data_IF_452791673071
#
_entry.id   IF_452791673071
#
_cell.length_a   1.000
_cell.length_b   1.000
_cell.length_c   1.000
_cell.angle_alpha   90.00
_cell.angle_beta   90.00
_cell.angle_gamma   90.00
#
_symmetry.space_group_name_H-M   'P 1'
#
loop_
_entity.id
_entity.type
_entity.pdbx_description
1 polymer ?
#
# COMPACT_ATOMS: atom_id res chain seq x y z
N UNK A 1 70.78 38.22 39.03
CA UNK A 1 70.11 38.49 40.15
C UNK A 1 68.83 38.92 40.06
N UNK A 2 67.55 38.80 40.40
CA UNK A 2 66.11 39.39 40.85
C UNK A 2 65.92 40.07 39.80
N UNK A 3 64.89 39.85 39.24
CA UNK A 3 63.42 40.30 39.63
C UNK A 3 62.48 39.43 38.68
N UNK A 4 61.30 38.72 39.51
CA UNK A 4 59.92 38.61 38.99
C UNK A 4 59.33 39.68 38.63
N UNK A 5 58.42 39.89 37.86
CA UNK A 5 56.86 40.91 37.94
C UNK A 5 55.78 40.15 37.69
N UNK A 6 55.27 40.90 38.94
CA UNK A 6 53.76 39.88 39.07
C UNK A 6 52.45 40.52 38.45
N UNK A 7 51.54 39.88 37.93
CA UNK A 7 50.47 40.23 37.32
C UNK A 7 49.71 41.38 38.11
N UNK A 8 48.94 41.95 37.26
CA UNK A 8 47.77 42.54 37.73
C UNK A 8 46.61 42.88 36.46
N UNK A 9 45.45 42.35 36.53
CA UNK A 9 44.54 42.03 35.92
C UNK A 9 43.63 43.55 36.05
N UNK A 10 43.40 44.17 35.14
CA UNK A 10 42.31 45.17 35.40
C UNK A 10 41.06 44.66 33.88
N UNK A 11 39.97 44.65 35.16
CA UNK A 11 38.93 44.16 33.78
C UNK A 11 38.12 45.36 33.37
N UNK A 12 38.11 45.30 32.39
CA UNK A 12 37.07 46.08 31.42
C UNK A 12 36.00 45.40 31.22
N UNK A 13 34.91 45.58 31.63
CA UNK A 13 33.38 45.36 31.27
C UNK A 13 32.79 46.03 30.43
N UNK A 14 32.59 45.62 28.98
CA UNK A 14 32.05 46.52 28.22
C UNK A 14 31.22 45.26 27.29
N UNK A 15 29.77 46.05 27.60
CA UNK A 15 28.97 44.80 26.96
C UNK A 15 28.49 45.48 25.81
N UNK A 16 28.35 45.08 24.42
CA UNK A 16 28.03 45.15 23.25
C UNK A 16 26.62 45.58 23.71
N UNK A 17 25.42 46.73 23.37
CA UNK A 17 24.22 46.56 23.18
C UNK A 17 23.89 46.11 21.97
N UNK A 18 23.15 45.28 22.38
CA UNK A 18 22.44 44.33 21.03
C UNK A 18 21.55 45.24 20.51
N UNK A 19 21.40 46.02 19.45
CA UNK A 19 20.58 46.07 18.40
C UNK A 19 19.53 45.37 18.25
N UNK A 20 18.18 46.21 18.08
CA UNK A 20 17.30 45.32 17.58
C UNK A 20 17.45 44.67 16.26
N UNK A 21 17.58 43.35 16.42
CA UNK A 21 17.67 42.58 15.54
C UNK A 21 16.17 41.87 15.44
N UNK A 22 15.50 42.69 14.31
CA UNK A 22 14.28 42.78 13.34
C UNK A 22 14.31 40.99 12.74
N UNK A 23 14.43 40.41 13.50
CA UNK A 23 14.27 38.47 12.93
C UNK A 23 12.68 39.02 13.28
N UNK A 24 12.67 38.69 11.43
CA UNK A 24 11.09 38.27 10.63
C UNK A 24 11.14 37.25 10.82
N UNK A 25 11.18 36.17 12.30
CA UNK A 25 10.49 34.93 12.45
C UNK A 25 8.89 34.49 11.92
N UNK A 26 8.95 33.47 10.86
CA UNK A 26 7.81 32.43 11.32
C UNK A 26 6.31 33.18 11.62
N UNK A 27 6.69 33.32 13.28
CA UNK A 27 6.27 33.61 14.32
C UNK A 27 5.15 34.55 14.21
N UNK A 28 5.26 35.44 13.36
CA UNK A 28 5.04 37.06 13.30
C UNK A 28 4.48 36.91 11.72
N UNK A 29 4.20 36.06 10.66
CA UNK A 29 3.50 35.72 9.89
C UNK A 29 2.21 35.53 9.96
N UNK A 30 0.97 36.17 9.39
CA UNK A 30 -0.25 36.00 9.42
C UNK A 30 -0.33 34.05 8.81
N UNK A 31 -1.22 33.61 9.19
CA UNK A 31 -1.90 32.18 8.81
C UNK A 31 -2.06 32.15 7.25
N UNK A 32 -2.79 32.76 6.98
CA UNK A 32 -3.05 32.39 5.02
C UNK A 32 -1.72 33.11 4.44
N UNK A 33 -0.65 33.69 4.85
CA UNK A 33 0.32 33.96 4.19
C UNK A 33 1.66 32.62 4.35
N UNK A 34 1.30 32.17 5.70
CA UNK A 34 2.00 30.73 6.26
C UNK A 34 1.90 29.59 4.97
N UNK A 35 0.23 29.54 4.66
CA UNK A 35 -0.76 28.68 3.98
C UNK A 35 0.10 28.74 2.80
N UNK A 36 0.29 29.80 1.63
CA UNK A 36 0.17 29.99 0.83
C UNK A 36 1.46 29.57 0.58
N UNK A 37 3.11 29.76 1.15
CA UNK A 37 4.21 29.56 1.87
C UNK A 37 4.18 27.86 1.63
N UNK A 38 3.43 27.17 2.29
CA UNK A 38 3.40 26.03 2.58
C UNK A 38 2.96 25.06 1.59
N UNK A 39 1.84 25.83 0.91
CA UNK A 39 1.69 25.03 -0.22
C UNK A 39 2.08 24.72 -1.60
N UNK A 40 3.39 25.57 -1.57
CA UNK A 40 4.17 26.30 -2.68
C UNK A 40 5.45 24.81 -2.49
N UNK A 41 6.15 24.32 -1.27
CA UNK A 41 6.63 23.18 -0.73
C UNK A 41 6.64 21.99 -1.85
N UNK A 42 7.47 22.06 -2.92
CA UNK A 42 7.22 21.04 -4.00
C UNK A 42 6.90 19.63 -3.57
N UNK A 43 8.31 19.50 -2.67
CA UNK A 43 8.30 17.80 -2.63
C UNK A 43 7.32 17.39 -0.89
N UNK A 44 6.82 15.95 -0.56
CA UNK A 44 5.69 16.33 0.31
C UNK A 44 7.03 16.06 1.66
N UNK A 45 8.39 15.66 1.16
CA UNK A 45 9.51 15.19 2.15
C UNK A 45 9.54 16.61 3.44
N UNK A 46 9.70 17.41 2.65
CA UNK A 46 9.79 19.19 2.16
C UNK A 46 8.74 19.33 3.55
N UNK A 47 7.20 19.12 3.35
CA UNK A 47 6.16 19.42 4.09
C UNK A 47 5.95 18.51 5.03
N UNK A 48 6.51 17.61 4.99
CA UNK A 48 6.96 16.70 6.54
C UNK A 48 7.86 17.29 7.67
N UNK A 49 8.63 17.99 6.89
CA UNK A 49 9.32 18.50 8.31
C UNK A 49 9.24 20.07 8.41
N UNK A 50 8.79 20.35 7.65
CA UNK A 50 7.99 21.53 7.70
C UNK A 50 6.57 21.04 8.82
N UNK A 51 6.12 20.75 8.78
CA UNK A 51 5.23 20.02 10.04
C UNK A 51 5.47 19.80 11.29
N UNK A 52 7.10 19.28 11.25
CA UNK A 52 7.94 18.61 12.45
C UNK A 52 8.33 19.76 12.69
N UNK A 53 8.59 21.29 12.63
CA UNK A 53 8.91 21.87 13.19
C UNK A 53 8.79 22.79 13.87
N UNK A 54 7.33 23.37 14.30
CA UNK A 54 6.68 24.03 14.79
C UNK A 54 5.41 23.40 15.08
N UNK A 55 4.28 23.32 15.98
CA UNK A 55 2.70 23.24 15.90
C UNK A 55 2.41 24.01 15.45
N UNK A 56 2.28 25.18 14.44
CA UNK A 56 2.20 26.32 14.10
C UNK A 56 1.61 25.46 12.62
N UNK A 57 2.99 25.50 12.28
CA UNK A 57 2.89 25.06 10.75
C UNK A 57 2.32 23.23 10.81
N UNK A 58 2.39 22.69 11.72
CA UNK A 58 1.88 21.28 11.63
C UNK A 58 0.04 21.20 11.87
N UNK A 59 -0.75 22.15 12.77
CA UNK A 59 -1.98 22.36 12.55
C UNK A 59 -2.18 22.86 11.14
N UNK A 60 -1.63 23.50 10.46
CA UNK A 60 -1.84 24.01 9.30
C UNK A 60 -2.18 23.36 8.38
N UNK A 61 -1.14 22.39 8.14
CA UNK A 61 -1.01 20.98 7.19
C UNK A 61 -1.65 20.37 7.29
N UNK A 62 -2.08 19.94 8.70
CA UNK A 62 -2.92 19.09 8.35
C UNK A 62 -4.67 19.47 8.41
N UNK A 63 -4.82 20.76 7.74
CA UNK A 63 -6.22 21.66 8.67
C UNK A 63 -6.76 20.83 6.14
N UNK A 64 -8.32 20.56 6.71
CA UNK A 64 -8.55 19.83 5.57
C UNK A 64 -8.37 21.08 4.27
N UNK A 65 -8.49 22.28 5.24
CA UNK A 65 -8.46 23.56 3.61
C UNK A 65 -7.27 23.50 2.79
N UNK A 66 -6.39 22.91 3.71
CA UNK A 66 -5.03 23.36 3.29
C UNK A 66 -4.25 22.69 2.16
N UNK A 67 -5.11 20.83 2.86
CA UNK A 67 -4.62 19.86 2.00
C UNK A 67 -5.59 19.79 0.39
N UNK A 68 -7.04 20.26 0.76
CA UNK A 68 -7.28 20.42 -0.68
C UNK A 68 -6.66 21.19 -1.53
N UNK A 69 -6.10 22.40 -0.52
CA UNK A 69 -5.85 23.30 -1.67
C UNK A 69 -4.35 22.49 -2.71
N UNK A 70 -3.47 21.85 -1.24
CA UNK A 70 -2.05 21.06 -2.12
C UNK A 70 -2.76 20.12 -3.12
N UNK A 71 -3.66 19.20 -3.14
CA UNK A 71 -4.17 18.39 -3.72
C UNK A 71 -5.60 18.29 -3.47
N UNK A 72 -5.99 18.72 -5.11
CA UNK A 72 -7.22 18.94 -5.49
C UNK A 72 -8.36 17.46 -5.50
N UNK A 73 -9.32 17.25 -4.97
CA UNK A 73 -10.30 16.01 -5.06
C UNK A 73 -10.14 15.70 -6.89
N UNK A 74 -10.08 14.81 -7.11
CA UNK A 74 -9.63 14.20 -8.81
C UNK A 74 -8.87 15.11 -9.50
N UNK A 75 -7.66 14.77 -8.83
CA UNK A 75 -6.01 14.83 -9.39
C UNK A 75 -5.48 13.28 -8.60
N UNK A 76 -4.82 12.64 -9.79
CA UNK A 76 -4.21 11.05 -9.85
C UNK A 76 -3.16 11.01 -8.97
N UNK A 77 -2.68 12.01 -8.40
CA UNK A 77 -1.08 11.80 -7.49
C UNK A 77 -1.21 12.74 -6.26
N UNK A 78 -2.24 11.82 -5.15
CA UNK A 78 -2.81 11.98 -3.95
C UNK A 78 -2.08 11.27 -3.65
N UNK A 79 -1.62 9.74 -4.06
CA UNK A 79 -0.37 8.84 -3.24
C UNK A 79 0.30 8.89 -4.21
N UNK A 80 1.67 8.23 -2.95
CA UNK A 80 3.15 7.97 -3.76
C UNK A 80 3.63 6.56 -3.41
N UNK A 81 4.15 5.71 -4.41
CA UNK A 81 4.63 4.72 -4.16
C UNK A 81 5.69 4.78 -3.01
N UNK A 82 6.54 4.12 -2.37
CA UNK A 82 6.94 4.10 -0.73
C UNK A 82 8.28 2.91 -1.36
N UNK A 83 7.48 2.38 -1.16
CA UNK A 83 8.35 0.75 -2.18
C UNK A 83 7.65 -0.32 -2.11
N UNK A 84 8.75 -1.48 -2.14
CA UNK A 84 7.73 -2.67 -2.29
C UNK A 84 8.03 -3.77 -1.23
N UNK A 85 7.07 -4.63 -1.15
CA UNK A 85 7.27 -5.96 -0.34
C UNK A 85 7.40 -6.95 -1.13
N UNK A 86 8.78 -7.27 -1.30
CA UNK A 86 8.74 -8.65 -2.31
C UNK A 86 9.49 -9.73 -1.63
N UNK A 87 8.96 -10.64 -2.48
CA UNK A 87 9.02 -12.16 -1.71
C UNK A 87 10.65 -12.40 -3.00
N UNK A 88 11.28 -13.06 -2.46
CA UNK A 88 12.70 -12.83 -3.78
C UNK A 88 12.92 -14.04 -3.22
N UNK A 89 13.91 -14.69 -4.67
CA UNK A 89 14.44 -16.45 -4.92
C UNK A 89 16.03 -15.91 -4.58
N UNK A 90 17.50 -16.27 -4.12
CA UNK A 90 18.14 -15.98 -4.65
C UNK A 90 18.76 -16.34 -6.80
N UNK A 91 19.54 -15.27 -6.84
CA UNK A 91 20.17 -15.54 -8.21
C UNK A 91 20.82 -16.69 -8.52
N UNK A 92 21.56 -17.51 -7.46
CA UNK A 92 22.74 -18.39 -7.18
C UNK A 92 22.55 -19.26 -7.18
N UNK A 93 22.37 -20.44 -7.51
CA UNK A 93 22.17 -21.41 -6.55
C UNK A 93 23.28 -21.71 -5.27
N UNK A 94 22.88 -21.56 -4.13
CA UNK A 94 23.52 -22.17 -3.10
C UNK A 94 25.29 -22.99 -3.41
N UNK A 95 26.27 -22.53 -3.44
CA UNK A 95 27.45 -23.79 -3.66
C UNK A 95 27.32 -24.25 -2.27
N UNK A 96 27.16 -25.37 -2.30
CA UNK A 96 27.47 -26.13 -1.10
C UNK A 96 28.97 -25.77 -0.46
N UNK A 97 28.76 -24.77 0.53
CA UNK A 97 30.16 -23.96 1.41
C UNK A 97 29.31 -23.13 1.83
N UNK A 98 29.00 -22.12 1.66
CA UNK A 98 28.87 -20.50 1.57
C UNK A 98 27.42 -20.61 2.36
N UNK A 99 26.90 -21.37 3.44
CA UNK A 99 25.85 -20.75 4.66
C UNK A 99 25.93 -19.21 5.24
N UNK A 100 26.14 -18.45 4.70
CA UNK A 100 25.97 -17.12 4.88
C UNK A 100 25.60 -16.22 3.80
N UNK A 101 24.40 -16.55 3.12
CA UNK A 101 23.49 -15.34 2.41
C UNK A 101 22.83 -14.66 3.46
N UNK A 102 23.19 -13.11 2.91
CA UNK A 102 22.82 -12.28 3.89
C UNK A 102 20.85 -12.29 3.90
N UNK A 103 20.30 -12.34 4.65
CA UNK A 103 19.06 -12.32 5.04
C UNK A 103 18.24 -11.09 4.17
N UNK A 104 17.58 -11.23 2.77
CA UNK A 104 16.94 -10.51 1.77
C UNK A 104 15.74 -9.79 2.68
N UNK A 105 16.18 -8.09 2.50
CA UNK A 105 15.24 -7.52 2.93
C UNK A 105 14.12 -7.65 2.27
N UNK A 106 12.95 -7.49 3.30
CA UNK A 106 11.59 -7.71 3.29
C UNK A 106 10.76 -6.72 2.08
N UNK A 107 11.70 -5.38 2.32
CA UNK A 107 11.15 -4.13 2.23
C UNK A 107 12.05 -3.50 1.00
N UNK A 108 11.97 -3.01 0.03
CA UNK A 108 12.71 -2.19 -1.17
C UNK A 108 12.15 -0.98 -1.25
N UNK A 109 12.50 0.03 -0.69
CA UNK A 109 12.01 1.39 -0.66
C UNK A 109 12.41 2.00 -2.40
N UNK A 110 11.53 2.83 -2.38
CA UNK A 110 11.84 3.55 -4.01
C UNK A 110 13.24 4.46 -3.95
N UNK A 111 13.45 4.30 -5.26
CA UNK A 111 15.31 5.58 -4.63
C UNK A 111 14.62 6.88 -4.16
N UNK A 112 13.53 7.42 -4.58
CA UNK A 112 12.85 9.07 -4.38
C UNK A 112 12.40 9.27 -3.81
N UNK A 113 12.15 8.17 -2.49
CA UNK A 113 11.09 7.95 -1.28
C UNK A 113 11.51 9.30 -0.46
N UNK A 114 10.22 10.31 -0.55
CA UNK A 114 10.70 11.60 0.35
C UNK A 114 10.76 11.26 2.01
N UNK A 115 10.56 9.77 2.62
CA UNK A 115 10.86 9.64 3.58
C UNK A 115 12.19 9.46 4.08
N UNK A 116 12.83 9.17 2.81
CA UNK A 116 14.37 9.32 3.03
C UNK A 116 14.81 7.69 3.57
N UNK A 117 16.29 7.72 3.37
CA UNK A 117 17.28 6.74 3.66
C UNK A 117 16.83 6.08 5.23
N UNK A 118 16.31 6.71 5.83
CA UNK A 118 16.92 6.55 7.33
C UNK A 118 15.33 5.69 7.75
N UNK A 119 14.48 5.24 7.50
CA UNK A 119 13.66 4.19 7.63
C UNK A 119 14.07 2.73 7.37
N UNK A 120 14.91 2.35 7.81
CA UNK A 120 16.33 0.73 7.23
C UNK A 120 14.78 0.23 8.62
N UNK A 121 14.18 0.65 9.36
CA UNK A 121 13.51 0.09 10.76
C UNK A 121 12.28 -0.31 10.26
N UNK A 122 11.46 -0.79 9.04
CA UNK A 122 10.71 -1.82 8.75
C UNK A 122 11.01 -3.50 9.13
N UNK A 123 11.74 -2.79 10.07
CA UNK A 123 12.15 -4.76 10.91
C UNK A 123 10.16 -4.73 11.36
N UNK A 124 9.62 -5.46 10.99
CA UNK A 124 8.65 -5.78 12.09
C UNK A 124 9.04 -6.18 13.14
N UNK A 125 8.29 -5.92 14.47
CA UNK A 125 8.48 -5.96 15.75
C UNK A 125 7.54 -6.81 16.47
N UNK A 126 7.74 -8.54 15.83
CA UNK A 126 7.15 -9.43 15.61
C UNK A 126 7.89 -10.24 16.17
N UNK A 127 7.66 -11.95 16.85
CA UNK A 127 8.75 -12.59 17.79
C UNK A 127 9.90 -13.21 16.67
N UNK A 128 10.54 -13.51 17.72
CA UNK A 128 12.07 -14.07 17.29
C UNK A 128 11.80 -15.67 16.19
N UNK A 129 10.97 -15.89 17.09
CA UNK A 129 10.72 -17.60 16.07
C UNK A 129 9.63 -17.44 15.30
N UNK A 130 9.11 -16.54 14.16
CA UNK A 130 8.11 -16.46 13.20
C UNK A 130 8.55 -15.40 11.82
N UNK A 131 8.22 -16.41 10.91
CA UNK A 131 8.89 -15.16 9.88
C UNK A 131 7.45 -14.41 9.12
N UNK A 132 7.87 -13.29 9.47
CA UNK A 132 6.30 -12.55 9.01
C UNK A 132 6.30 -12.40 6.98
N UNK A 133 5.43 -12.41 6.58
CA UNK A 133 4.71 -12.74 5.08
C UNK A 133 4.02 -11.60 4.97
N UNK A 134 3.97 -10.29 4.25
CA UNK A 134 2.79 -9.43 3.67
C UNK A 134 1.82 -10.40 3.13
N UNK A 135 0.55 -9.95 3.41
CA UNK A 135 -0.59 -10.30 2.32
C UNK A 135 -0.78 -9.15 1.87
N UNK A 136 -1.27 -7.94 1.71
CA UNK A 136 -1.43 -7.01 1.59
C UNK A 136 -1.80 -5.70 2.07
N UNK A 137 -1.15 -4.00 1.16
CA UNK A 137 -1.17 -3.22 2.06
C UNK A 137 -2.27 -2.35 1.18
N UNK A 138 -2.71 -1.54 2.25
CA UNK A 138 -4.17 -0.28 1.79
C UNK A 138 -3.96 1.00 2.95
N UNK A 139 -3.81 1.93 2.46
CA UNK A 139 -3.43 3.43 3.27
C UNK A 139 -2.82 3.39 4.07
N UNK A 140 -1.41 2.72 3.82
CA UNK A 140 -0.39 2.94 4.80
C UNK A 140 -0.46 1.74 6.23
N UNK A 141 -1.65 1.15 6.19
CA UNK A 141 -1.90 -0.23 6.54
C UNK A 141 -1.05 -1.67 6.37
N UNK A 142 -0.47 -2.88 6.75
CA UNK A 142 -0.16 -3.77 6.10
C UNK A 142 -0.53 -5.04 6.86
N UNK A 143 -1.19 -5.70 6.50
CA UNK A 143 -1.88 -7.39 7.12
C UNK A 143 -0.83 -8.29 6.80
N UNK A 144 -0.56 -8.83 8.25
CA UNK A 144 0.66 -9.72 7.87
C UNK A 144 0.62 -11.06 8.33
N UNK A 145 0.96 -12.12 7.58
CA UNK A 145 0.63 -13.79 8.21
C UNK A 145 2.11 -13.85 9.08
N UNK A 146 1.94 -14.47 10.11
CA UNK A 146 3.33 -15.29 10.67
C UNK A 146 3.33 -16.69 10.83
N UNK A 147 4.74 -17.04 10.39
CA UNK A 147 4.94 -18.47 9.75
C UNK A 147 5.63 -18.98 10.65
N UNK A 148 5.63 -19.97 11.23
CA UNK A 148 6.64 -20.87 12.60
C UNK A 148 8.10 -21.15 11.84
N UNK A 149 9.25 -20.56 12.34
CA UNK A 149 10.58 -21.02 11.78
C UNK A 149 10.75 -22.43 11.79
N UNK A 150 10.07 -23.13 12.64
CA UNK A 150 10.52 -24.53 12.84
C UNK A 150 9.65 -25.68 12.30
N UNK A 151 8.95 -24.89 11.44
CA UNK A 151 8.06 -26.37 10.77
C UNK A 151 8.15 -26.22 9.38
N UNK A 152 8.53 -27.46 8.31
CA UNK A 152 8.42 -26.97 6.98
C UNK A 152 6.89 -27.22 6.44
N UNK A 153 6.26 -25.72 6.29
CA UNK A 153 4.46 -25.61 5.93
C UNK A 153 4.70 -25.86 4.68
N UNK A 154 3.78 -26.99 4.06
CA UNK A 154 2.92 -26.32 2.26
C UNK A 154 2.56 -25.50 2.28
N UNK A 155 2.34 -24.50 3.25
CA UNK A 155 1.80 -23.18 3.09
C UNK A 155 0.06 -23.61 3.78
N UNK A 156 -0.24 -24.88 4.21
CA UNK A 156 -1.82 -25.29 4.29
C UNK A 156 -1.79 -25.46 5.74
N UNK A 157 -2.17 -24.62 6.79
CA UNK A 157 -2.32 -24.71 8.04
C UNK A 157 -3.89 -24.70 8.32
N UNK A 158 -4.19 -25.39 9.49
CA UNK A 158 -5.72 -25.35 10.48
C UNK A 158 -6.06 -23.57 10.71
N UNK A 159 -4.62 -23.59 11.45
CA UNK A 159 -4.72 -22.22 12.51
C UNK A 159 -3.48 -21.05 11.49
N UNK A 160 -4.10 -19.99 11.15
CA UNK A 160 -3.76 -18.65 10.86
C UNK A 160 -3.67 -17.35 11.89
N UNK A 161 -1.82 -17.34 11.83
CA UNK A 161 -1.79 -16.04 12.97
C UNK A 161 -1.63 -15.04 12.24
N UNK A 162 -2.47 -13.99 12.33
CA UNK A 162 -2.64 -12.40 11.38
C UNK A 162 -2.26 -11.56 12.05
N UNK A 163 -1.91 -10.82 11.63
CA UNK A 163 -1.83 -8.93 12.85
C UNK A 163 -2.01 -8.15 11.49
N UNK A 164 -2.42 -7.13 11.87
CA UNK A 164 -2.31 -5.62 11.49
C UNK A 164 -1.22 -4.46 11.82
N UNK A 165 -0.64 -3.94 10.93
CA UNK A 165 0.76 -3.25 11.30
C UNK A 165 0.62 -1.81 10.49
N UNK A 166 0.69 -1.01 11.59
CA UNK A 166 1.13 0.34 10.86
C UNK A 166 2.24 0.61 11.16
N UNK A 167 3.38 0.54 10.26
CA UNK A 167 5.14 0.45 9.78
C UNK A 167 5.53 1.94 9.81
N UNK A 168 4.47 2.99 9.60
CA UNK A 168 4.96 4.44 10.13
C UNK A 168 4.97 5.04 11.56
N UNK A 169 3.49 4.20 12.37
CA UNK A 169 3.97 4.57 13.91
C UNK A 169 4.45 3.72 14.36
N UNK A 170 5.10 2.30 14.03
CA UNK A 170 5.45 1.33 14.70
C UNK A 170 4.68 0.45 15.43
N UNK A 171 3.63 0.02 15.23
CA UNK A 171 2.25 -0.03 15.97
C UNK A 171 1.69 -1.47 15.10
N UNK A 172 1.94 -2.52 16.27
CA UNK A 172 1.35 -3.41 15.49
C UNK A 172 -0.54 -4.01 16.40
N UNK A 173 -1.38 -5.01 15.84
CA UNK A 173 -2.75 -5.27 16.32
C UNK A 173 -2.75 -6.87 15.80
N UNK A 174 -2.75 -7.58 16.90
CA UNK A 174 -2.91 -9.20 17.02
C UNK A 174 -4.39 -9.08 16.23
N UNK A 175 -4.44 -9.93 15.01
CA UNK A 175 -5.95 -10.22 15.33
C UNK A 175 -6.09 -11.59 15.59
N UNK A 176 -7.63 -12.06 15.98
CA UNK A 176 -8.35 -13.57 16.36
C UNK A 176 -7.36 -14.31 15.53
N UNK A 177 -7.31 -15.42 16.00
CA UNK A 177 -6.86 -17.07 15.40
C UNK A 177 -7.63 -17.11 14.45
N UNK A 178 -7.48 -17.24 13.03
CA UNK A 178 -8.36 -17.62 11.80
C UNK A 178 -7.80 -19.05 11.88
N UNK A 179 -9.29 -19.53 12.12
CA UNK A 179 -9.26 -21.33 12.33
C UNK A 179 -10.58 -21.97 11.20
N UNK A 180 -9.88 -22.89 11.06
CA UNK A 180 -11.02 -23.72 9.66
C UNK A 180 -10.59 -25.15 10.30
N UNK A 181 -11.60 -26.27 9.81
CA UNK A 181 -11.48 -27.41 10.54
C UNK A 181 -10.69 -28.77 9.62
N UNK A 182 -10.31 -27.89 8.86
CA UNK A 182 -9.41 -28.54 7.20
C UNK A 182 -8.59 -27.38 6.87
N UNK A 183 -6.55 -28.26 6.77
CA UNK A 183 -6.31 -27.07 6.47
C UNK A 183 -6.11 -26.42 5.12
N UNK A 184 -6.10 -25.33 5.11
CA UNK A 184 -6.28 -24.10 3.94
C UNK A 184 -5.18 -23.22 3.97
N UNK A 185 -4.81 -22.46 2.62
CA UNK A 185 -3.84 -21.58 2.42
C UNK A 185 -4.84 -20.27 2.33
N UNK A 186 -4.00 -19.45 2.40
CA UNK A 186 -4.46 -17.73 2.11
C UNK A 186 -4.24 -17.55 0.67
N UNK A 187 -5.22 -17.85 -0.56
CA UNK A 187 -5.63 -17.24 -1.33
C UNK A 187 -6.00 -15.69 -2.04
N UNK A 188 -6.27 -15.28 -0.92
CA UNK A 188 -6.51 -13.80 -1.46
C UNK A 188 -7.00 -13.57 0.36
N UNK A 189 -6.28 -11.54 0.22
CA UNK A 189 -6.63 -10.83 1.27
C UNK A 189 -6.67 -9.39 1.00
N UNK A 190 -8.05 -9.00 1.36
CA UNK A 190 -8.25 -7.49 1.53
C UNK A 190 -8.18 -6.95 2.67
N UNK A 191 -7.71 -5.42 2.59
CA UNK A 191 -7.85 -4.93 4.16
C UNK A 191 -9.13 -3.29 3.62
N UNK A 192 -9.94 -3.32 4.10
CA UNK A 192 -10.76 -2.14 4.08
C UNK A 192 -11.05 -1.15 4.86
N UNK A 193 -10.77 -0.01 5.08
CA UNK A 193 -10.77 1.27 6.18
C UNK A 193 -12.23 1.78 5.76
N UNK A 194 -12.65 2.45 6.94
CA UNK A 194 -13.91 3.31 6.90
C UNK A 194 -14.01 4.14 5.66
N UNK A 195 -12.89 4.83 5.05
CA UNK A 195 -12.95 5.53 4.19
C UNK A 195 -13.00 4.73 2.74
N UNK A 196 -13.05 3.74 2.50
CA UNK A 196 -13.37 2.45 1.54
C UNK A 196 -14.67 2.34 1.64
N UNK A 197 -15.29 2.37 2.89
CA UNK A 197 -16.94 1.75 2.87
C UNK A 197 -17.79 2.72 2.79
N UNK A 198 -16.95 4.00 3.73
CA UNK A 198 -18.49 5.18 3.53
C UNK A 198 -17.24 6.40 2.85
N UNK A 199 -17.34 7.02 1.91
CA UNK A 199 -15.85 7.69 1.33
C UNK A 199 -17.03 9.38 1.87
N UNK A 200 -18.67 9.52 1.84
CA UNK A 200 -18.67 10.49 2.06
C UNK A 200 -18.99 10.96 3.66
N UNK A 201 -18.19 9.94 4.61
CA UNK A 201 -18.43 10.35 5.71
C UNK A 201 -17.40 10.67 6.50
N UNK A 202 -15.81 10.91 5.73
CA UNK A 202 -15.06 11.22 6.46
C UNK A 202 -14.88 12.10 7.13
N UNK A 203 -15.25 13.08 7.32
CA UNK A 203 -15.18 13.99 8.53
C UNK A 203 -15.07 13.56 10.51
N UNK A 204 -13.42 13.62 9.95
CA UNK A 204 -13.12 13.42 11.61
C UNK A 204 -12.85 12.00 12.16
N UNK A 205 -12.78 11.08 11.62
CA UNK A 205 -13.03 9.56 12.46
C UNK A 205 -11.27 9.28 12.45
N UNK A 206 -10.84 8.96 13.17
CA UNK A 206 -9.44 8.10 13.97
C UNK A 206 -9.60 7.07 12.81
N UNK A 207 -8.45 6.38 12.09
CA UNK A 207 -8.79 5.47 10.95
C UNK A 207 -8.39 4.23 11.54
N UNK A 208 -8.45 4.07 12.35
CA UNK A 208 -7.24 2.69 13.79
C UNK A 208 -8.98 2.32 13.86
N UNK A 209 -10.41 3.26 14.33
CA UNK A 209 -11.32 2.79 14.59
C UNK A 209 -12.14 1.69 14.24
N UNK A 210 -12.34 1.51 12.77
CA UNK A 210 -13.15 0.38 11.79
C UNK A 210 -12.07 0.61 10.68
N UNK A 211 -12.03 -1.16 10.54
CA UNK A 211 -11.05 -2.01 9.38
C UNK A 211 -11.85 -3.05 9.51
N UNK A 212 -11.93 -3.67 7.80
CA UNK A 212 -12.10 -4.97 7.89
C UNK A 212 -11.28 -6.11 7.30
N UNK A 213 -10.99 -6.96 7.36
CA UNK A 213 -10.06 -7.92 6.90
C UNK A 213 -10.95 -9.10 6.27
N UNK A 214 -10.42 -9.09 4.81
CA UNK A 214 -11.07 -10.18 3.97
C UNK A 214 -10.05 -11.40 3.75
N UNK A 215 -10.51 -12.41 3.84
CA UNK A 215 -9.43 -13.40 3.73
C UNK A 215 -9.92 -14.12 2.81
N UNK A 216 -9.57 -14.77 1.64
CA UNK A 216 -10.05 -16.25 0.40
C UNK A 216 -9.26 -17.03 1.28
N UNK A 217 -9.47 -18.39 1.53
CA UNK A 217 -9.22 -19.34 1.78
C UNK A 217 -9.10 -20.53 0.72
N UNK A 218 -8.53 -21.02 0.28
CA UNK A 218 -8.49 -22.48 -0.75
C UNK A 218 -7.82 -23.72 0.22
N UNK A 219 -8.48 -24.47 -0.11
CA UNK A 219 -8.88 -25.91 0.61
C UNK A 219 -7.47 -26.87 -0.19
N UNK A 220 -6.71 -27.53 0.54
CA UNK A 220 -5.97 -28.54 -0.65
C UNK A 220 -6.65 -29.29 -1.22
N UNK A 221 -7.41 -29.83 -1.06
CA UNK A 221 -8.14 -31.22 -1.34
C UNK A 221 -9.40 -31.23 -2.10
N UNK A 222 -10.08 -29.43 -1.72
CA UNK A 222 -11.10 -29.62 -2.38
C UNK A 222 -10.91 -28.17 -3.61
N UNK A 223 -11.80 -28.18 -4.93
CA UNK A 223 -11.43 -26.79 -5.69
C UNK A 223 -12.54 -25.36 -5.03
N UNK A 224 -12.90 -25.39 -4.01
CA UNK A 224 -13.82 -24.71 -3.26
C UNK A 224 -13.20 -23.71 -2.48
N UNK A 225 -13.31 -21.91 -2.23
CA UNK A 225 -12.87 -21.27 -1.91
C UNK A 225 -13.52 -20.47 -0.57
N UNK A 226 -13.44 -20.11 0.78
CA UNK A 226 -13.98 -19.80 1.73
C UNK A 226 -13.37 -18.64 1.69
N UNK A 227 -15.02 -17.49 1.73
CA UNK A 227 -14.42 -15.95 2.47
C UNK A 227 -14.67 -16.49 4.19
N UNK A 228 -13.77 -15.63 4.72
CA UNK A 228 -13.54 -15.15 6.11
C UNK A 228 -13.44 -13.80 6.07
N UNK A 229 -14.28 -13.18 7.23
CA UNK A 229 -14.44 -12.07 7.16
C UNK A 229 -14.26 -11.56 8.89
N UNK A 230 -13.22 -10.60 8.97
CA UNK A 230 -13.01 -9.71 10.45
C UNK A 230 -13.25 -8.55 10.53
N UNK A 231 -14.01 -8.23 11.40
CA UNK A 231 -14.65 -6.63 11.48
C UNK A 231 -14.18 -6.08 12.74
N UNK A 232 -13.41 -4.83 12.79
CA UNK A 232 -13.05 -4.32 14.09
C UNK A 232 -14.05 -3.56 14.78
N UNK A 233 -14.92 -4.45 15.36
CA UNK A 233 -15.90 -3.59 16.65
C UNK A 233 -15.05 -2.73 17.77
N UNK A 234 -16.15 -2.28 18.14
CA UNK A 234 -15.44 -1.52 19.51
C UNK A 234 -15.81 -2.61 20.49
N UNK A 235 -16.07 -3.59 20.21
CA UNK A 235 -16.55 -4.48 21.14
C UNK A 235 -15.20 -5.79 21.53
N UNK A 236 -14.99 -5.86 22.80
CA UNK A 236 -14.19 -6.88 23.18
C UNK A 236 -14.12 -7.95 22.51
N UNK A 237 -14.63 -8.68 21.87
CA UNK A 237 -14.90 -10.01 21.39
C UNK A 237 -14.97 -10.04 19.69
N UNK A 238 -14.48 -8.81 18.89
CA UNK A 238 -14.32 -9.52 17.49
C UNK A 238 -13.74 -10.44 17.43
N UNK A 239 -14.44 -11.30 16.44
CA UNK A 239 -13.81 -12.89 16.06
C UNK A 239 -14.09 -12.99 14.58
N UNK A 240 -13.79 -14.05 13.65
CA UNK A 240 -14.07 -14.36 12.54
C UNK A 240 -15.06 -14.27 12.23
N UNK A 241 -16.14 -14.46 11.24
CA UNK A 241 -17.53 -14.59 10.52
C UNK A 241 -16.74 -16.07 10.17
N UNK A 242 -18.21 -16.81 10.36
CA UNK A 242 -18.54 -17.84 9.87
C UNK A 242 -17.48 -18.38 8.62
N UNK A 243 -16.96 -19.35 8.30
CA UNK A 243 -16.71 -19.83 6.87
C UNK A 243 -18.15 -19.46 5.80
N UNK A 244 -17.82 -18.77 4.14
CA UNK A 244 -18.94 -18.86 3.12
C UNK A 244 -18.09 -19.29 2.61
N UNK A 245 -18.83 -20.33 1.63
CA UNK A 245 -18.26 -20.85 0.30
C UNK A 245 -18.64 -19.41 -0.76
N UNK A 246 -17.52 -19.08 -1.91
CA UNK A 246 -17.60 -18.23 -2.17
C UNK A 246 -18.34 -18.17 -3.55
N UNK A 247 -17.91 -18.97 -3.92
CA UNK A 247 -19.04 -19.79 -5.33
C UNK A 247 -19.68 -21.46 -5.48
N UNK A 248 -20.67 -21.72 -6.13
CA UNK A 248 -20.98 -22.79 -6.60
C UNK A 248 -19.93 -23.69 -7.45
N UNK A 249 -19.64 -25.08 -7.71
CA UNK A 249 -18.96 -25.37 -8.49
C UNK A 249 -19.19 -25.17 -10.27
N UNK A 250 -18.43 -24.74 -10.96
CA UNK A 250 -18.45 -24.01 -12.03
C UNK A 250 -18.43 -25.13 -13.06
N UNK A 251 -19.46 -24.99 -13.82
CA UNK A 251 -20.13 -25.79 -14.77
C UNK A 251 -18.48 -26.98 -15.54
N UNK A 252 -17.55 -26.24 -15.47
CA UNK A 252 -16.44 -26.90 -16.25
C UNK A 252 -15.35 -28.20 -14.99
N UNK A 253 -16.28 -29.15 -14.90
CA UNK A 253 -16.23 -29.94 -13.60
C UNK A 253 -14.87 -30.14 -12.44
N UNK A 254 -14.10 -30.49 -13.48
CA UNK A 254 -12.74 -30.51 -12.81
C UNK A 254 -11.38 -29.99 -13.15
N UNK A 255 -11.35 -28.62 -13.39
CA UNK A 255 -10.20 -27.65 -12.86
C UNK A 255 -10.55 -26.48 -12.07
N UNK A 256 -9.88 -26.92 -11.21
CA UNK A 256 -9.23 -26.02 -9.85
C UNK A 256 -9.18 -24.49 -10.29
N UNK A 257 -9.66 -23.41 -9.67
CA UNK A 257 -9.09 -21.96 -9.99
C UNK A 257 -8.09 -21.25 -8.77
N UNK A 258 -7.27 -20.64 -9.51
CA UNK A 258 -6.39 -20.29 -8.55
C UNK A 258 -6.55 -18.77 -8.86
N UNK A 259 -5.91 -18.63 -7.46
CA UNK A 259 -5.66 -17.03 -7.34
C UNK A 259 -4.49 -16.20 -8.25
N UNK A 260 -4.58 -15.17 -8.72
CA UNK A 260 -3.37 -14.98 -9.77
C UNK A 260 -3.11 -13.83 -8.59
N UNK A 261 -3.78 -13.05 -7.74
CA UNK A 261 -3.23 -11.78 -7.08
C UNK A 261 -3.52 -12.53 -5.71
N UNK A 262 -2.65 -12.56 -4.47
CA UNK A 262 -3.38 -12.50 -2.98
C UNK A 262 -3.66 -11.13 -2.84
N UNK A 263 -3.38 -10.19 -3.20
CA UNK A 263 -3.68 -8.90 -2.46
C UNK A 263 -4.97 -8.44 -3.65
N UNK A 264 -6.23 -7.91 -2.82
CA UNK A 264 -7.24 -7.69 -3.70
C UNK A 264 -7.21 -6.33 -3.84
N UNK A 265 -8.23 -5.98 -4.88
CA UNK A 265 -8.01 -4.95 -5.50
C UNK A 265 -9.53 -4.25 -4.94
N UNK A 266 -9.23 -2.88 -4.31
CA UNK A 266 -10.56 -2.21 -3.31
C UNK A 266 -11.06 -0.82 -4.24
N UNK A 267 -12.02 -1.48 -4.75
CA UNK A 267 -12.63 0.02 -5.38
C UNK A 267 -14.16 0.92 -4.70
N UNK A 268 -13.85 1.73 -5.36
CA UNK A 268 -15.17 2.92 -4.36
C UNK A 268 -16.03 1.83 -4.63
N UNK A 269 -17.11 2.47 -2.80
CA UNK A 269 -17.92 1.62 -2.69
C UNK A 269 -17.51 0.43 -1.65
N UNK A 270 -16.30 0.07 -1.30
CA UNK A 270 -15.70 -0.70 -0.36
C UNK A 270 -16.18 -2.12 -1.06
N UNK A 271 -16.15 -2.73 -2.32
CA UNK A 271 -16.28 -3.78 -3.32
C UNK A 271 -14.74 -4.15 -3.05
N UNK A 272 -14.18 -5.23 -2.89
CA UNK A 272 -12.87 -5.74 -2.87
C UNK A 272 -12.56 -6.57 -4.40
N UNK A 273 -12.31 -6.69 -5.27
CA UNK A 273 -12.16 -8.06 -6.17
C UNK A 273 -10.53 -8.73 -6.22
N UNK A 274 -10.86 -9.75 -6.77
CA UNK A 274 -9.78 -10.83 -6.71
C UNK A 274 -9.85 -11.41 -8.24
N UNK A 275 -8.66 -11.76 -8.83
CA UNK A 275 -8.43 -12.03 -10.08
C UNK A 275 -8.05 -13.61 -9.61
N UNK A 276 -8.99 -14.34 -10.54
CA UNK A 276 -8.44 -15.76 -10.27
C UNK A 276 -8.83 -16.51 -11.82
N UNK A 277 -8.01 -17.64 -12.32
CA UNK A 277 -8.02 -18.15 -13.43
C UNK A 277 -8.49 -19.72 -13.32
N UNK A 278 -8.61 -20.45 -14.57
CA UNK A 278 -8.13 -21.98 -14.50
C UNK A 278 -7.80 -21.97 -15.72
N UNK A 279 -7.79 -23.44 -16.57
CA UNK A 279 -6.71 -23.63 -17.75
C UNK A 279 -7.13 -22.86 -18.84
N UNK A 280 -8.84 -22.14 -18.93
CA UNK A 280 -9.32 -21.62 -20.02
C UNK A 280 -10.03 -20.33 -20.20
N UNK A 281 -9.79 -20.18 -18.29
CA UNK A 281 -11.09 -19.01 -18.45
C UNK A 281 -10.24 -17.80 -17.44
N UNK A 282 -10.21 -16.71 -17.35
CA UNK A 282 -10.50 -15.39 -16.13
C UNK A 282 -11.68 -15.35 -15.72
N UNK A 283 -11.42 -15.18 -13.82
CA UNK A 283 -12.43 -14.91 -13.57
C UNK A 283 -12.45 -13.82 -12.34
N UNK A 284 -12.89 -13.05 -12.43
CA UNK A 284 -13.18 -11.82 -11.27
C UNK A 284 -14.33 -12.20 -9.72
N UNK A 285 -14.05 -12.05 -9.03
CA UNK A 285 -14.19 -12.38 -7.68
C UNK A 285 -14.29 -11.00 -7.23
N UNK A 286 -15.86 -10.44 -7.09
CA UNK A 286 -15.84 -9.52 -6.29
C UNK A 286 -16.49 -9.66 -4.97
N UNK A 287 -16.40 -8.85 -3.81
CA UNK A 287 -17.10 -8.77 -2.58
C UNK A 287 -17.04 -7.94 -1.76
N UNK A 288 -19.08 -7.65 -1.75
CA UNK A 288 -19.21 -6.24 -0.96
C UNK A 288 -18.84 -6.23 0.47
N UNK A 289 -17.37 -5.32 1.37
CA UNK A 289 -17.65 -5.39 2.16
C UNK A 289 -18.83 -4.75 3.38
N UNK A 290 -19.73 -4.09 2.81
CA UNK A 290 -20.93 -4.05 3.56
C UNK A 290 -22.04 -5.54 3.87
N UNK A 291 -22.10 -5.77 2.74
CA UNK A 291 -23.32 -6.82 2.69
C UNK A 291 -22.19 -7.99 2.79
N UNK A 292 -21.07 -8.00 2.38
CA UNK A 292 -20.77 -9.71 2.26
C UNK A 292 -21.12 -10.45 0.87
N UNK A 293 -21.97 -9.88 -0.06
CA UNK A 293 -22.07 -10.31 -1.28
C UNK A 293 -21.24 -10.72 -2.18
N UNK A 294 -21.15 -11.61 -2.65
CA UNK A 294 -20.48 -12.41 -3.54
C UNK A 294 -20.82 -12.14 -5.25
N UNK A 295 -19.95 -11.94 -5.83
CA UNK A 295 -20.23 -12.39 -7.53
C UNK A 295 -19.19 -12.91 -7.97
N UNK A 296 -18.85 -13.61 -9.01
CA UNK A 296 -18.19 -14.42 -9.69
C UNK A 296 -18.29 -13.82 -11.44
N UNK A 297 -17.72 -13.35 -11.53
CA UNK A 297 -17.76 -12.80 -13.00
C UNK A 297 -17.24 -13.25 -14.54
N UNK A 298 -17.02 -14.22 -15.25
CA UNK A 298 -16.31 -14.50 -16.30
C UNK A 298 -15.48 -13.64 -16.76
N UNK A 299 -14.38 -13.44 -17.44
CA UNK A 299 -13.78 -12.37 -17.58
C UNK A 299 -13.40 -12.76 -19.57
N UNK A 300 -13.90 -12.02 -21.02
CA UNK A 300 -14.00 -12.45 -21.63
C UNK A 300 -12.35 -12.90 -22.02
N UNK A 301 -10.88 -12.66 -21.90
CA UNK A 301 -10.07 -12.19 -21.82
C UNK A 301 -9.63 -14.11 -21.41
N UNK A 302 -8.64 -14.56 -22.22
CA UNK A 302 -8.61 -16.33 -22.03
C UNK A 302 -7.13 -15.78 -20.84
N UNK A 303 -6.96 -16.71 -20.18
CA UNK A 303 -5.37 -17.10 -19.22
C UNK A 303 -4.14 -17.08 -20.12
N UNK A 304 -3.12 -16.14 -20.32
CA UNK A 304 -2.02 -16.23 -21.37
C UNK A 304 -0.92 -16.00 -20.26
N UNK A 305 0.40 -16.08 -20.90
CA UNK A 305 1.63 -16.10 -20.49
C UNK A 305 1.88 -14.96 -19.52
N UNK A 306 1.18 -13.50 -19.97
CA UNK A 306 2.07 -11.72 -19.56
C UNK A 306 0.94 -11.96 -18.11
N UNK A 307 0.09 -12.79 -17.28
CA UNK A 307 -0.24 -12.75 -16.16
C UNK A 307 -1.39 -11.61 -16.03
N UNK A 308 -2.02 -11.19 -16.52
CA UNK A 308 -3.25 -10.23 -16.58
C UNK A 308 -3.22 -9.61 -14.88
N UNK A 309 -3.97 -9.03 -14.73
CA UNK A 309 -3.60 -8.33 -13.01
C UNK A 309 -5.02 -7.49 -12.88
N UNK A 310 -6.10 -7.73 -12.01
CA UNK A 310 -6.38 -6.32 -11.66
C UNK A 310 -6.39 -4.93 -11.03
N UNK A 311 -6.54 -4.06 -11.23
CA UNK A 311 -6.12 -2.65 -10.96
C UNK A 311 -7.16 -1.67 -10.52
N UNK A 312 -7.08 -0.63 -10.23
CA UNK A 312 -8.07 0.05 -10.19
C UNK A 312 -7.82 1.71 -11.05
N UNK A 313 -8.92 1.94 -11.96
CA UNK A 313 -8.76 3.05 -12.66
C UNK A 313 -8.81 4.51 -11.99
N UNK A 314 -8.96 5.51 -12.56
CA UNK A 314 -8.75 7.09 -12.17
C UNK A 314 -10.32 7.23 -11.42
N UNK A 315 -11.32 6.47 -12.02
CA UNK A 315 -12.80 6.97 -11.57
C UNK A 315 -13.04 6.05 -10.28
N UNK A 316 -11.95 5.12 -9.81
CA UNK A 316 -12.25 3.87 -8.35
C UNK A 316 -13.17 2.91 -8.84
N UNK A 317 -12.89 2.80 -10.76
CA UNK A 317 -13.56 1.20 -10.98
C UNK A 317 -12.92 0.51 -11.20
N UNK A 318 -13.26 -0.83 -11.17
CA UNK A 318 -11.93 -2.27 -11.74
C UNK A 318 -11.81 -1.92 -13.16
N UNK A 319 -10.26 -1.83 -13.18
CA UNK A 319 -9.57 -2.33 -14.69
C UNK A 319 -8.87 -3.84 -14.51
N UNK A 320 -8.82 -4.53 -15.63
CA UNK A 320 -7.93 -5.54 -15.92
C UNK A 320 -6.83 -5.22 -16.95
N UNK A 321 -5.38 -5.12 -16.57
CA UNK A 321 -4.46 -4.90 -17.42
C UNK A 321 -3.44 -6.30 -17.80
N UNK A 322 -3.65 -5.70 -18.93
CA UNK A 322 -2.90 -7.05 -19.79
C UNK A 322 -1.93 -6.64 -20.88
N UNK A 323 -0.42 -7.03 -20.86
CA UNK A 323 0.72 -6.35 -21.32
C UNK A 323 0.32 -7.78 -23.11
N UNK A 324 0.54 -7.13 -24.12
CA UNK A 324 0.36 -7.82 -25.35
C UNK A 324 1.31 -8.67 -25.41
N UNK A 325 1.24 -9.88 -25.76
CA UNK A 325 2.85 -10.85 -25.65
C UNK A 325 4.13 -10.38 -25.85
N UNK A 326 4.90 -9.45 -27.13
CA UNK A 326 5.67 -8.90 -26.89
C UNK A 326 5.94 -7.70 -25.99
N UNK A 327 5.37 -7.02 -25.51
CA UNK A 327 5.20 -6.10 -24.41
C UNK A 327 5.35 -4.78 -24.68
N UNK A 328 5.14 -4.20 -25.95
CA UNK A 328 4.94 -3.35 -26.51
C UNK A 328 3.69 -2.33 -26.04
N UNK A 329 2.58 -3.31 -25.95
CA UNK A 329 1.34 -2.25 -25.45
C UNK A 329 1.16 -3.24 -24.37
N UNK A 330 0.32 -1.90 -23.35
CA UNK A 330 -0.62 -2.81 -22.14
C UNK A 330 -1.53 -2.19 -22.40
N UNK A 331 -2.91 -3.10 -22.47
CA UNK A 331 -4.36 -3.35 -22.72
C UNK A 331 -4.89 -2.87 -21.29
N UNK A 332 -5.85 -2.05 -21.18
CA UNK A 332 -6.78 -1.85 -20.29
C UNK A 332 -8.25 -2.12 -20.82
N UNK A 333 -8.59 -3.18 -20.23
CA UNK A 333 -10.29 -3.44 -20.09
C UNK A 333 -10.87 -2.77 -19.05
N UNK A 334 -11.70 -2.53 -18.92
CA UNK A 334 -13.05 -1.95 -18.08
C UNK A 334 -14.44 -2.29 -18.17
N UNK A 335 -15.24 -2.50 -17.24
CA UNK A 335 -16.48 -3.01 -16.84
C UNK A 335 -17.50 -1.54 -17.49
N UNK A 336 -18.40 -1.92 -18.35
CA UNK A 336 -19.39 -0.94 -18.62
C UNK A 336 -20.93 -1.50 -18.10
N UNK A 337 -21.38 -0.98 -17.04
CA UNK A 337 -22.56 -1.23 -17.12
C UNK A 337 -23.44 -0.78 -17.79
N UNK A 338 -24.61 -1.66 -18.92
CA UNK A 338 -25.66 -0.85 -19.91
C UNK A 338 -26.84 -0.14 -18.49
N UNK A 339 -26.94 1.05 -19.00
CA UNK A 339 -28.45 1.62 -17.64
C UNK A 339 -29.37 1.12 -18.32
N UNK A 340 -29.73 0.85 -19.67
CA UNK A 340 -30.88 0.34 -20.54
C UNK A 340 -30.85 -1.20 -20.20
N UNK A 341 -30.08 -1.98 -19.55
CA UNK A 341 -30.54 -3.68 -19.43
C UNK A 341 -31.02 -3.54 -17.86
N UNK A 342 -31.93 -4.06 -17.48
CA UNK A 342 -32.74 -4.43 -16.59
C UNK A 342 -32.24 -5.56 -15.32
N UNK A 343 -30.92 -6.00 -16.25
CA UNK A 343 -30.74 -7.31 -15.71
C UNK A 343 -28.69 -6.48 -14.84
N UNK A 344 -28.79 -6.58 -13.68
CA UNK A 344 -27.84 -5.51 -13.07
C UNK A 344 -26.04 -6.42 -13.18
N UNK A 345 -26.24 -7.60 -14.22
CA UNK A 345 -25.47 -8.53 -14.31
C UNK A 345 -25.00 -8.02 -15.53
N UNK A 346 -25.32 -7.70 -16.69
CA UNK A 346 -24.55 -7.54 -17.73
C UNK A 346 -23.69 -6.92 -18.46
N UNK A 347 -23.13 -6.21 -17.20
CA UNK A 347 -21.72 -5.41 -17.61
C UNK A 347 -20.68 -6.38 -18.23
N UNK A 348 -20.44 -6.06 -19.62
CA UNK A 348 -19.81 -6.18 -20.60
C UNK A 348 -18.37 -5.94 -20.34
N UNK A 349 -17.37 -6.47 -19.87
CA UNK A 349 -15.62 -6.16 -20.09
C UNK A 349 -15.43 -6.16 -21.81
N UNK A 350 -14.66 -4.98 -21.85
CA UNK A 350 -14.24 -4.48 -23.28
C UNK A 350 -13.39 -3.50 -23.40
N UNK A 351 -12.48 -3.88 -24.12
CA UNK A 351 -11.07 -2.62 -24.15
C UNK A 351 -10.94 -1.58 -24.00
N UNK A 352 -10.92 -0.66 -23.34
CA UNK A 352 -11.06 0.99 -23.06
C UNK A 352 -10.02 1.09 -23.13
N UNK A 353 -8.71 0.98 -22.93
CA UNK A 353 -7.59 1.91 -23.41
C UNK A 353 -6.19 1.09 -23.76
N UNK A 354 -5.04 1.58 -24.74
CA UNK A 354 -3.44 0.95 -25.13
C UNK A 354 -3.00 2.11 -24.91
N UNK A 355 -1.95 1.48 -23.95
CA UNK A 355 -0.86 2.18 -24.04
C UNK A 355 0.57 2.07 -24.26
N UNK A 356 1.01 2.73 -25.25
CA UNK A 356 2.18 2.12 -26.09
C UNK A 356 3.04 2.53 -24.88
N UNK A 357 3.95 1.06 -24.77
CA UNK A 357 5.25 1.24 -23.87
C UNK A 357 6.78 1.90 -24.04
N UNK A 358 7.32 2.85 -22.90
CA UNK A 358 8.51 3.22 -23.96
C UNK A 358 9.60 2.75 -23.00
N UNK A 359 9.94 1.61 -23.75
CA UNK A 359 11.38 0.94 -23.23
C UNK A 359 12.43 1.42 -23.41
N UNK A 360 13.17 0.71 -22.45
CA UNK A 360 14.51 1.08 -22.19
C UNK A 360 15.25 0.94 -23.26
N UNK A 361 16.07 1.66 -23.66
CA UNK A 361 16.66 1.44 -25.35
C UNK A 361 17.68 0.26 -25.38
N UNK A 362 17.93 -0.20 -24.02
CA UNK A 362 18.94 -1.24 -24.22
C UNK A 362 18.07 -2.98 -23.43
N UNK A 363 18.64 -3.98 -24.19
CA UNK A 363 17.78 -5.19 -23.57
C UNK A 363 16.58 -5.17 -25.25
N UNK A 364 16.39 -6.42 -25.56
CA UNK A 364 15.19 -6.75 -26.23
C UNK A 364 14.06 -7.57 -24.83
N UNK A 365 13.23 -6.84 -24.86
CA UNK A 365 11.98 -7.80 -23.96
C UNK A 365 11.51 -8.42 -24.81
N UNK A 366 12.02 -9.90 -24.87
CA UNK A 366 10.85 -10.45 -25.92
C UNK A 366 9.57 -11.31 -25.26
N UNK A 367 9.79 -11.25 -24.26
CA UNK A 367 8.80 -11.54 -23.22
C UNK A 367 8.57 -11.19 -22.31
N UNK A 368 7.18 -10.59 -21.11
CA UNK A 368 7.08 -10.20 -20.06
C UNK A 368 5.90 -10.39 -19.49
N UNK A 369 5.61 -10.36 -17.88
CA UNK A 369 4.40 -10.64 -17.48
C UNK A 369 4.45 -9.68 -16.17
N UNK A 370 3.16 -9.37 -15.91
CA UNK A 370 2.97 -7.97 -15.08
C UNK A 370 3.22 -9.07 -13.88
N UNK A 371 3.24 -8.43 -12.35
CA UNK A 371 3.93 -8.82 -10.60
C UNK A 371 3.00 -8.06 -10.45
N UNK A 372 2.45 -6.89 -9.73
CA UNK A 372 1.68 -6.50 -9.18
C UNK A 372 1.63 -4.70 -9.86
N UNK A 373 0.55 -4.38 -9.25
CA UNK A 373 -0.25 -3.10 -9.50
C UNK A 373 -0.36 -2.24 -8.20
N UNK A 374 0.06 -1.12 -8.45
CA UNK A 374 0.19 -0.02 -7.24
C UNK A 374 -1.45 0.72 -7.73
N UNK A 375 -2.16 0.56 -6.84
CA UNK A 375 -3.90 0.78 -6.53
C UNK A 375 -4.21 2.36 -6.89
N UNK A 376 -3.40 3.11 -6.31
CA UNK A 376 -3.21 4.48 -6.28
C UNK A 376 -2.36 5.33 -6.91
N UNK A 377 -1.08 4.72 -6.70
CA UNK A 377 0.36 5.09 -7.67
C UNK A 377 0.08 5.35 -9.14
N UNK A 378 -0.57 4.41 -9.15
CA UNK A 378 -0.65 4.76 -10.94
C UNK A 378 0.60 3.80 -11.71
N UNK A 379 1.39 2.74 -11.01
CA UNK A 379 2.57 2.26 -11.26
C UNK A 379 2.27 0.43 -11.39
N UNK A 380 2.76 -0.26 -11.80
CA UNK A 380 2.36 -1.40 -12.87
C UNK A 380 4.05 -2.07 -12.68
N UNK A 381 4.38 -3.02 -11.86
CA UNK A 381 5.86 -3.78 -11.92
C UNK A 381 5.68 -4.66 -12.88
N UNK A 382 6.55 -4.59 -14.08
CA UNK A 382 6.32 -5.72 -14.96
C UNK A 382 7.80 -6.75 -14.73
N UNK A 383 7.96 -7.81 -14.98
CA UNK A 383 9.49 -8.69 -14.95
C UNK A 383 9.55 -9.70 -16.82
N UNK A 384 10.61 -9.48 -17.08
CA UNK A 384 10.89 -10.00 -18.07
C UNK A 384 11.28 -11.32 -18.14
N UNK A 385 11.97 -12.16 -19.30
CA UNK A 385 12.26 -13.57 -19.19
C UNK A 385 13.55 -13.75 -18.52
N UNK A 386 14.03 -12.73 -18.60
CA UNK A 386 15.90 -12.76 -17.85
C UNK A 386 15.83 -12.48 -16.36
N UNK A 387 14.37 -12.05 -16.04
CA UNK A 387 14.29 -11.57 -14.42
C UNK A 387 14.31 -10.05 -14.40
N UNK A 388 14.67 -9.66 -15.40
CA UNK A 388 14.95 -8.15 -15.38
C UNK A 388 13.68 -7.63 -14.77
N UNK A 389 13.71 -6.51 -14.03
CA UNK A 389 12.19 -5.90 -13.33
C UNK A 389 12.34 -4.05 -14.09
N UNK A 390 11.29 -4.25 -14.26
CA UNK A 390 10.61 -2.52 -15.13
C UNK A 390 9.15 -2.33 -14.49
N UNK A 391 9.75 -0.99 -13.97
CA UNK A 391 8.59 -0.33 -13.34
C UNK A 391 7.47 0.34 -14.76
N UNK A 392 6.64 0.57 -14.46
CA UNK A 392 5.55 1.27 -15.90
C UNK A 392 4.64 2.45 -15.77
N UNK A 393 4.68 3.89 -15.79
CA UNK A 393 3.90 4.54 -15.39
C UNK A 393 2.36 4.33 -16.14
N UNK A 394 1.62 4.10 -15.67
CA UNK A 394 0.23 3.30 -16.49
C UNK A 394 -0.29 4.98 -16.93
N UNK A 395 0.44 6.32 -16.60
CA UNK A 395 -0.35 7.17 -17.16
C UNK A 395 0.15 7.69 -18.85
N UNK A 396 1.50 7.63 -18.75
CA UNK A 396 2.25 8.07 -19.66
C UNK A 396 2.75 6.92 -20.58
N UNK A 397 3.29 5.26 -20.06
CA UNK A 397 3.46 4.30 -20.33
C UNK A 397 5.17 4.47 -20.62
N UNK A 398 5.88 5.24 -19.76
CA UNK A 398 7.12 5.27 -19.17
C UNK A 398 7.42 4.24 -18.92
N UNK A 399 8.32 3.41 -18.75
CA UNK A 399 9.20 2.07 -18.58
C UNK A 399 10.51 2.10 -17.94
N UNK A 400 11.02 2.04 -17.10
CA UNK A 400 12.12 2.24 -16.46
C UNK A 400 12.69 1.19 -15.51
N UNK A 401 13.84 0.42 -16.18
CA UNK A 401 14.63 -0.62 -15.24
C UNK A 401 14.44 -0.23 -13.96
N UNK A 402 14.27 -1.25 -13.14
CA UNK A 402 14.47 -1.49 -11.99
C UNK A 402 15.14 -2.58 -10.84
N UNK A 403 15.69 -3.72 -11.89
CA UNK A 403 16.33 -4.60 -11.32
C UNK A 403 17.03 -4.63 -10.42
N UNK A 404 17.79 -3.41 -10.73
CA UNK A 404 18.72 -2.94 -9.33
C UNK A 404 17.98 -2.91 -7.51
N UNK A 405 17.10 -2.70 -7.61
CA UNK A 405 16.34 -2.14 -6.41
C UNK A 405 16.04 -3.44 -5.73
N UNK A 406 16.44 -4.63 -6.31
CA UNK A 406 16.43 -6.15 -5.76
C UNK A 406 17.30 -6.52 -5.80
N UNK A 407 17.86 -7.88 -4.45
CA UNK A 407 18.89 -8.39 -4.56
C UNK A 407 19.20 -9.92 -4.87
N UNK A 408 17.59 -10.01 -5.45
CA UNK A 408 17.00 -11.71 -6.00
C UNK A 408 16.42 -11.36 -7.22
N UNK A 409 15.62 -12.90 -7.58
CA UNK A 409 14.81 -12.94 -8.71
C UNK A 409 13.35 -12.60 -7.98
N UNK A 410 12.85 -11.38 -8.11
CA UNK A 410 11.01 -11.14 -7.66
C UNK A 410 9.94 -12.06 -8.58
N UNK A 411 9.96 -12.68 -7.31
CA UNK A 411 8.46 -13.99 -7.30
C UNK A 411 7.26 -13.73 -6.90
N UNK A 412 7.40 -12.58 -5.72
CA UNK A 412 6.01 -11.80 -5.36
C UNK A 412 6.33 -10.33 -5.05
N UNK A 413 5.48 -9.36 -5.39
CA UNK A 413 5.65 -7.83 -4.26
C UNK A 413 4.22 -7.45 -4.64
N UNK A 414 4.44 -6.78 -3.26
CA UNK A 414 3.03 -6.13 -2.59
C UNK A 414 3.50 -4.54 -2.48
N UNK A 415 2.61 -3.88 -3.31
CA UNK A 415 3.26 -2.26 -3.61
C UNK A 415 3.05 -1.77 -1.87
N UNK A 416 3.80 -0.70 -1.54
CA UNK A 416 3.35 -0.06 -0.42
C UNK A 416 3.52 1.44 -0.82
N UNK A 417 1.37 1.67 -0.86
CA UNK A 417 1.37 2.87 -1.27
C UNK A 417 0.90 4.08 0.10
N UNK A 418 1.61 5.41 -0.16
CA UNK A 418 1.13 6.18 1.14
C UNK A 418 0.12 7.58 0.45
N UNK A 419 -1.57 7.51 0.80
CA UNK A 419 -2.19 8.73 0.55
C UNK A 419 -1.72 9.86 1.47
N UNK A 420 -1.07 11.07 1.07
CA UNK A 420 -0.34 11.87 1.52
C UNK A 420 -1.50 12.59 2.44
N UNK A 421 -2.80 13.48 1.85
CA UNK A 421 -3.85 13.63 2.63
C UNK A 421 -4.28 12.87 3.75
N UNK A 422 -4.21 11.52 3.14
CA UNK A 422 -4.95 11.23 5.03
C UNK A 422 -4.17 10.97 5.86
N UNK A 423 -2.40 10.67 5.21
CA UNK A 423 -1.55 10.61 6.22
C UNK A 423 -1.46 11.98 6.95
N UNK A 424 -1.21 13.21 6.39
CA UNK A 424 -1.08 14.08 7.18
C UNK A 424 -2.48 14.10 8.22
N UNK A 425 -3.96 13.97 7.29
CA UNK A 425 -4.64 14.04 8.73
C UNK A 425 -4.90 13.27 9.82
N UNK A 426 -3.98 12.04 9.31
CA UNK A 426 -4.03 10.46 10.28
C UNK A 426 -3.48 11.32 11.70
N UNK A 427 -1.56 11.63 11.35
CA UNK A 427 -0.62 11.34 11.92
C UNK A 427 -0.32 13.02 12.60
N UNK A 428 -0.60 14.04 12.19
CA UNK A 428 -0.55 15.68 12.62
C UNK A 428 -1.95 16.13 13.22
N UNK A 429 -2.89 15.64 12.74
CA UNK A 429 -4.16 16.22 13.43
C UNK A 429 -4.67 15.59 15.09
N UNK A 430 -3.78 14.34 15.54
CA UNK A 430 -4.30 13.76 16.43
C UNK A 430 -3.22 13.82 17.81
N UNK A 431 -3.00 14.54 18.09
CA UNK A 431 -2.23 15.58 19.04
C UNK A 431 -3.14 16.37 19.34
N UNK A 432 -4.15 16.25 20.26
CA UNK A 432 -4.80 17.18 21.05
C UNK A 432 -3.91 17.32 22.36
N UNK A 433 -3.47 18.73 21.84
CA UNK A 433 -3.16 19.88 22.45
C UNK A 433 -4.76 20.27 23.15
N UNK A 434 -5.10 20.29 24.14
CA UNK A 434 -5.84 21.10 24.97
C UNK A 434 -5.85 22.29 24.56
N UNK A 435 -6.81 23.05 24.17
CA UNK A 435 -7.26 24.14 23.73
C UNK A 435 -7.29 24.82 24.87
N UNK A 436 -5.75 25.42 25.64
CA UNK A 436 -5.85 26.09 26.83
C UNK A 436 -6.49 27.49 25.92
N UNK A 437 -7.92 27.60 27.22
CA UNK A 437 -9.07 29.07 26.70
C UNK A 437 -7.88 30.25 26.58
N UNK A 438 -7.09 30.76 25.68
CA UNK A 438 -6.77 31.86 25.05
C UNK A 438 -7.65 33.10 25.39
N UNK A 439 -8.16 33.47 26.66
CA UNK A 439 -8.59 34.96 26.79
C UNK A 439 -9.93 35.58 26.24
N UNK A 440 -10.44 36.16 27.24
CA UNK A 440 -11.61 37.07 27.20
C UNK A 440 -12.30 37.25 28.23
N UNK A 441 -11.46 38.02 29.44
CA UNK A 441 -12.27 38.45 30.27
C UNK A 441 -12.07 40.29 29.71
N UNK A 442 -13.28 41.12 29.43
CA UNK A 442 -12.94 42.52 29.42
C UNK A 442 -12.58 43.23 30.52
#
# INVERSE_FOLDING_TARGET
MEKKGTIARRSLAGTPRAGPSGEGSLETLPDDVVVEILVRVPDVADLFRCAATCKRCRLLIAEPSFLRRRWPEGVSHLSSLLGLFAVQQPREEPTEGDSTAAPMPPFTPVPWCSLGERYSFLTCPWPPDSQAAVLTSRRGLLVLRFVPLNEPTNGYEKTMNLALYDPIAGKGRDLPELKSDRPFQIEGCALLTRADCCPDETRGATSWSFFKVLIIGGDRDEPRHSLHVFTSTTESSSSWSTPRECYDCLEDDDTRVVSQQTTAVVCHGGIAHWLFKNASNLYALSVCARTTEMTLTRLPVTPDQTQPLLGVNNDGTPCLLRLDGKCFMLEIWTRRIDPMSGDSNTGHWHRTKMIKLQRPKRGKIDQAQCVCVGQTSGILLVKDNQEDIYIVDLQTGAMQAVTNWFRGIVVMAIPFEMDWPEFFTRHLANTRIERAKLGGVL
#
